data_IF_702204789146
#
_entry.id   IF_702204789146
#
_cell.length_a   1.000
_cell.length_b   1.000
_cell.length_c   1.000
_cell.angle_alpha   90.00
_cell.angle_beta   90.00
_cell.angle_gamma   90.00
#
_symmetry.space_group_name_H-M   'P 1'
#
loop_
_entity.id
_entity.type
_entity.pdbx_description
1 polymer ?
#
# COMPACT_ATOMS: atom_id res chain seq x y z
N UNK A 1 11.67 -10.06 8.97
CA UNK A 1 12.45 -11.68 8.67
C UNK A 1 10.97 -11.96 8.24
N UNK A 2 11.06 -12.43 6.99
CA UNK A 2 9.77 -12.82 5.84
C UNK A 2 9.42 -14.18 6.27
N UNK A 3 8.52 -14.62 6.25
CA UNK A 3 7.91 -15.99 6.79
C UNK A 3 8.35 -16.90 6.00
N UNK A 4 8.46 -17.91 5.70
CA UNK A 4 8.91 -19.37 5.14
C UNK A 4 7.91 -20.15 5.41
N UNK A 5 6.94 -20.10 4.06
CA UNK A 5 5.80 -20.53 3.73
C UNK A 5 5.32 -20.33 2.26
N UNK A 6 5.10 -21.24 1.75
CA UNK A 6 3.96 -20.68 0.36
C UNK A 6 2.92 -19.79 0.89
N UNK A 7 2.99 -18.45 0.22
CA UNK A 7 2.15 -17.35 1.03
C UNK A 7 0.53 -17.40 -0.40
N UNK A 8 -0.73 -17.48 0.23
CA UNK A 8 -1.52 -17.34 -0.89
C UNK A 8 -1.91 -15.91 -1.01
N UNK A 9 -1.46 -14.74 -0.72
CA UNK A 9 -1.80 -13.56 -0.62
C UNK A 9 -0.98 -13.02 -0.03
N UNK A 10 -0.52 -11.77 -0.50
CA UNK A 10 0.15 -10.60 0.39
C UNK A 10 -0.06 -9.27 0.23
N UNK A 11 -0.22 -8.43 1.26
CA UNK A 11 -0.47 -7.16 0.95
C UNK A 11 0.14 -6.17 1.22
N UNK A 12 0.93 -4.83 1.02
CA UNK A 12 1.50 -3.99 1.63
C UNK A 12 0.75 -2.74 1.68
N UNK A 13 1.27 -2.30 3.24
CA UNK A 13 0.52 -1.36 3.44
C UNK A 13 1.63 -0.15 3.54
N UNK A 14 1.85 1.38 4.49
CA UNK A 14 2.76 2.18 4.47
C UNK A 14 3.89 1.71 4.65
N UNK A 15 4.20 1.10 5.91
CA UNK A 15 5.52 1.14 6.88
C UNK A 15 5.21 -0.95 7.25
N UNK A 16 4.18 -1.64 6.71
CA UNK A 16 4.37 -3.09 7.02
C UNK A 16 3.66 -3.54 5.80
N UNK A 17 3.96 -4.97 5.91
CA UNK A 17 3.05 -5.94 5.20
C UNK A 17 2.80 -7.12 6.15
N UNK A 18 1.55 -8.10 5.31
CA UNK A 18 1.09 -9.29 5.53
C UNK A 18 0.98 -10.00 4.98
N UNK A 19 0.97 -11.19 5.04
CA UNK A 19 0.60 -12.43 4.00
C UNK A 19 -0.36 -13.25 4.76
N UNK A 20 -1.24 -14.07 3.61
CA UNK A 20 -1.95 -14.81 4.52
C UNK A 20 -1.79 -15.86 3.32
N UNK A 21 -1.34 -17.17 4.76
CA UNK A 21 -0.95 -18.26 4.62
C UNK A 21 -1.80 -19.74 3.74
N UNK A 22 -1.48 -20.97 3.45
CA UNK A 22 -2.89 -21.62 3.06
C UNK A 22 -3.89 -22.17 3.78
N UNK A 23 -3.40 -22.02 4.89
CA UNK A 23 -4.95 -22.04 6.58
C UNK A 23 -5.43 -20.92 6.78
N UNK A 24 -5.02 -19.86 6.19
CA UNK A 24 -5.77 -18.09 6.48
C UNK A 24 -5.12 -17.62 7.90
N UNK A 25 -3.47 -18.44 7.95
CA UNK A 25 -3.46 -17.45 9.38
C UNK A 25 -2.28 -16.23 8.86
N UNK A 26 -2.61 -14.81 9.47
CA UNK A 26 -1.49 -13.74 9.50
C UNK A 26 -0.25 -13.70 9.84
N UNK A 27 0.68 -13.49 8.95
CA UNK A 27 2.03 -13.29 9.16
C UNK A 27 2.16 -11.91 8.54
N UNK A 28 2.51 -11.00 9.34
CA UNK A 28 2.80 -9.02 9.44
C UNK A 28 4.07 -9.14 10.27
N UNK A 29 4.75 -8.15 9.11
CA UNK A 29 6.23 -7.54 9.24
C UNK A 29 6.55 -6.11 9.17
N UNK A 30 7.19 -5.70 9.88
CA UNK A 30 7.66 -4.21 9.56
C UNK A 30 6.88 -3.52 10.71
N UNK A 31 6.69 -2.25 11.33
CA UNK A 31 6.35 -1.73 12.32
C UNK A 31 4.88 -1.54 12.20
N UNK A 32 4.60 -2.02 13.03
CA UNK A 32 2.57 -1.89 13.01
C UNK A 32 1.95 -1.79 14.53
N UNK A 33 1.31 -1.39 14.37
CA UNK A 33 0.47 -0.69 15.80
C UNK A 33 -0.98 -1.94 16.11
N UNK A 34 -0.66 -1.96 17.38
CA UNK A 34 -2.09 -3.01 17.76
C UNK A 34 -1.67 -4.81 17.60
N UNK A 35 -2.77 -5.31 18.36
CA UNK A 35 -2.80 -6.79 18.21
C UNK A 35 -3.29 -7.26 17.23
N UNK A 36 -2.60 -8.26 16.50
CA UNK A 36 -2.90 -9.15 15.56
C UNK A 36 -4.06 -9.74 15.53
N UNK A 37 -5.41 -9.35 15.02
CA UNK A 37 -6.62 -10.87 15.42
C UNK A 37 -6.28 -12.21 15.01
N UNK A 38 -6.59 -12.96 15.63
CA UNK A 38 -6.63 -14.55 15.55
C UNK A 38 -7.90 -14.94 14.68
N UNK A 39 -7.59 -15.51 13.56
CA UNK A 39 -8.67 -16.10 12.83
C UNK A 39 -8.04 -16.83 11.45
N UNK A 40 -9.06 -16.94 10.48
CA UNK A 40 -8.94 -17.52 8.76
C UNK A 40 -9.23 -16.01 8.09
N UNK A 41 -8.12 -15.60 7.24
CA UNK A 41 -8.53 -14.21 6.60
C UNK A 41 -8.09 -14.95 4.94
N UNK A 42 -9.23 -14.06 4.47
CA UNK A 42 -9.29 -14.57 2.49
C UNK A 42 -8.39 -12.79 2.22
N UNK A 43 -9.07 -12.31 2.35
CA UNK A 43 -7.84 -10.89 1.93
C UNK A 43 -7.63 -10.23 3.16
N UNK A 44 -6.75 -9.25 2.44
CA UNK A 44 -6.48 -8.12 3.41
C UNK A 44 -6.19 -6.62 2.77
N UNK A 45 -6.71 -5.67 3.31
CA UNK A 45 -6.84 -4.36 3.00
C UNK A 45 -5.49 -3.29 4.62
N UNK A 46 -4.43 -3.05 3.52
CA UNK A 46 -3.57 -2.56 4.40
C UNK A 46 -3.21 -1.00 4.44
N UNK A 47 -3.45 -0.31 5.65
CA UNK A 47 -3.41 1.15 5.38
C UNK A 47 -1.79 1.75 6.30
N UNK A 48 -1.89 2.98 6.38
CA UNK A 48 -0.83 3.48 7.09
C UNK A 48 -0.44 2.68 8.26
N UNK A 49 -0.97 2.99 9.44
CA UNK A 49 -0.84 2.42 10.83
C UNK A 49 -1.69 1.51 11.21
N UNK A 50 -2.95 1.19 10.27
CA UNK A 50 -4.24 0.42 10.80
C UNK A 50 -4.39 -0.62 9.07
N UNK A 51 -5.24 -1.44 9.96
CA UNK A 51 -5.17 -2.49 8.49
C UNK A 51 -6.79 -2.84 9.07
N UNK A 52 -7.24 -3.62 7.81
CA UNK A 52 -8.34 -4.79 8.11
C UNK A 52 -7.84 -6.07 7.07
N UNK A 53 -8.67 -6.86 7.71
CA UNK A 53 -8.78 -8.57 6.94
C UNK A 53 -10.38 -8.56 7.04
N UNK A 54 -10.11 -9.47 5.90
CA UNK A 54 -11.88 -10.07 5.54
C UNK A 54 -11.61 -11.76 6.05
N UNK A 55 -11.94 -11.95 6.97
CA UNK A 55 -12.02 -13.01 7.35
C UNK A 55 -12.84 -14.37 6.72
N UNK A 56 -12.57 -15.62 6.62
CA UNK A 56 -13.49 -16.61 5.72
C UNK A 56 -15.25 -16.41 6.30
N UNK A 57 -15.95 -16.16 7.27
CA UNK A 57 -17.01 -16.24 7.76
C UNK A 57 -17.52 -14.73 6.73
N UNK A 58 -16.31 -13.82 5.81
CA UNK A 58 -17.06 -12.79 5.53
C UNK A 58 -17.40 -11.48 6.04
N UNK A 59 -16.81 -11.87 7.46
CA UNK A 59 -16.75 -10.19 8.58
C UNK A 59 -15.48 -9.64 8.54
N UNK A 60 -15.19 -8.71 8.32
CA UNK A 60 -13.87 -7.91 8.88
C UNK A 60 -13.55 -7.71 10.18
N UNK A 61 -12.42 -8.13 10.38
CA UNK A 61 -11.87 -7.32 11.66
C UNK A 61 -10.24 -6.67 11.35
N UNK A 62 -10.54 -5.42 12.12
CA UNK A 62 -9.37 -4.34 11.69
C UNK A 62 -8.29 -4.26 13.28
N UNK A 63 -7.39 -3.56 12.91
CA UNK A 63 -6.55 -3.77 14.20
C UNK A 63 -5.62 -2.30 13.59
N UNK A 64 -5.08 -1.45 15.19
CA UNK A 64 -3.90 -0.36 14.58
C UNK A 64 -4.23 0.24 15.31
N UNK A 65 -3.43 1.63 15.64
CA UNK A 65 -3.95 2.84 16.31
C UNK A 65 -4.93 3.26 17.03
N UNK A 66 -5.21 3.67 18.17
CA UNK A 66 -6.12 4.02 18.36
C UNK A 66 -7.40 3.62 18.86
N UNK A 67 -7.00 2.00 19.09
CA UNK A 67 -8.36 1.15 18.74
C UNK A 67 -8.96 0.95 17.39
N UNK A 68 -8.59 1.05 16.66
CA UNK A 68 -9.00 1.01 14.96
C UNK A 68 -9.55 0.00 14.55
N UNK A 69 -11.36 0.01 14.86
CA UNK A 69 -11.85 -1.21 14.12
C UNK A 69 -13.00 -0.99 13.15
N UNK A 70 -13.94 -2.01 12.86
CA UNK A 70 -14.79 -1.76 12.17
C UNK A 70 -15.65 -1.26 12.52
N UNK A 71 -16.55 -0.14 12.27
CA UNK A 71 -17.56 0.81 12.88
C UNK A 71 -18.52 -0.63 13.44
N UNK A 72 -19.55 -0.20 14.55
CA UNK A 72 -19.88 -0.90 14.84
C UNK A 72 -21.65 -1.71 14.26
N UNK A 73 -22.13 -0.42 13.63
CA UNK A 73 -22.92 -1.13 12.61
C UNK A 73 -22.91 -1.80 11.20
N UNK A 74 -21.32 -2.22 11.41
CA UNK A 74 -20.88 -3.02 10.04
C UNK A 74 -20.20 -4.23 10.48
N UNK A 75 -20.40 -5.23 12.01
CA UNK A 75 -19.55 -5.61 12.73
C UNK A 75 -20.45 -7.03 12.39
N UNK A 76 -21.52 -7.12 12.04
CA UNK A 76 -22.29 -8.36 11.38
C UNK A 76 -22.63 -8.07 10.09
N UNK A 77 -22.15 -7.17 9.11
CA UNK A 77 -21.97 -7.12 7.66
C UNK A 77 -21.27 -8.26 7.50
N UNK A 78 -21.43 -8.38 6.16
CA UNK A 78 -20.69 -9.94 5.40
C UNK A 78 -19.88 -8.94 4.45
N UNK A 79 -18.90 -9.02 3.52
CA UNK A 79 -18.22 -8.46 2.74
C UNK A 79 -17.86 -9.29 1.92
N UNK A 80 -17.76 -9.55 0.29
CA UNK A 80 -16.89 -10.28 -0.67
C UNK A 80 -15.97 -9.72 -1.00
N UNK A 81 -15.16 -8.63 -0.49
CA UNK A 81 -14.19 -7.59 -1.14
C UNK A 81 -13.59 -6.35 0.04
N UNK A 82 -12.31 -5.98 0.23
CA UNK A 82 -12.21 -4.98 1.02
C UNK A 82 -10.51 -4.37 0.76
N UNK A 83 -10.56 -3.47 0.86
CA UNK A 83 -9.66 -2.24 0.16
C UNK A 83 -9.36 -0.87 1.41
N UNK A 84 -8.06 -0.66 0.91
CA UNK A 84 -7.46 0.17 1.76
C UNK A 84 -6.56 1.31 0.97
N UNK A 85 -7.06 2.76 1.12
CA UNK A 85 -6.15 3.75 0.98
C UNK A 85 -5.70 4.56 2.03
N UNK A 86 -4.45 5.01 2.24
CA UNK A 86 -3.78 5.26 3.70
C UNK A 86 -4.68 5.51 4.64
N UNK A 87 -5.75 5.88 5.33
CA UNK A 87 -6.56 5.44 6.41
C UNK A 87 -7.70 5.31 6.19
N UNK A 88 -8.43 5.34 4.81
CA UNK A 88 -9.61 5.21 4.59
C UNK A 88 -9.86 3.35 3.82
N UNK A 89 -10.56 2.76 4.60
CA UNK A 89 -10.95 1.21 3.60
C UNK A 89 -12.37 1.23 3.54
N UNK A 90 -12.32 0.42 2.60
CA UNK A 90 -13.97 0.47 1.89
C UNK A 90 -14.12 -0.95 1.83
N UNK A 91 -15.17 -1.41 2.10
CA UNK A 91 -15.96 -2.84 1.18
C UNK A 91 -17.06 -2.79 0.53
N UNK A 92 -17.27 -3.78 0.34
CA UNK A 92 -18.35 -4.67 -0.64
C UNK A 92 -19.36 -5.40 -0.47
N UNK A 93 -20.44 -5.13 0.23
CA UNK A 93 -21.26 -5.78 0.80
C UNK A 93 -21.83 -6.99 -0.16
N UNK A 94 -22.16 -8.08 0.35
CA UNK A 94 -22.34 -9.00 0.10
C UNK A 94 -23.74 -9.41 -0.55
N UNK A 95 -24.34 -8.83 0.03
CA UNK A 95 -26.39 -9.06 0.22
C UNK A 95 -26.83 -8.11 -1.23
N UNK A 96 -26.06 -6.90 -1.24
CA UNK A 96 -26.24 -5.93 -2.02
C UNK A 96 -25.40 -5.21 -2.88
N UNK A 97 -24.21 -5.35 -2.80
CA UNK A 97 -22.92 -5.00 -3.41
C UNK A 97 -22.89 -3.20 -2.95
N UNK A 98 -23.33 -2.70 -1.71
CA UNK A 98 -23.18 -1.78 -1.71
C UNK A 98 -21.87 -1.48 -1.01
N UNK A 99 -21.56 -0.16 -1.38
CA UNK A 99 -19.95 0.26 -0.89
C UNK A 99 -20.18 0.82 0.13
N UNK A 100 -19.08 0.08 1.20
CA UNK A 100 -19.32 1.33 2.58
C UNK A 100 -17.72 1.25 2.82
N UNK A 101 -17.48 2.55 2.79
CA UNK A 101 -16.07 3.09 3.43
C UNK A 101 -16.01 3.99 4.72
N UNK A 102 -15.05 3.30 5.30
CA UNK A 102 -14.85 3.78 7.12
C UNK A 102 -13.48 4.50 7.36
N UNK A 103 -12.74 4.86 8.93
CA UNK A 103 -11.56 4.94 9.24
C UNK A 103 -11.34 6.35 8.64
N UNK A 104 -11.56 7.31 8.00
CA UNK A 104 -11.72 8.81 8.09
C UNK A 104 -12.84 9.53 8.22
N UNK A 105 -12.73 11.03 8.85
CA UNK A 105 -13.60 11.75 9.17
C UNK A 105 -14.70 12.21 8.54
N UNK A 106 -14.94 11.98 7.30
CA UNK A 106 -15.48 12.56 6.21
C UNK A 106 -17.02 10.79 6.65
N UNK A 107 -16.44 9.94 7.49
CA UNK A 107 -16.90 8.54 6.86
C UNK A 107 -17.80 8.09 8.08
N UNK A 108 -17.65 8.97 9.44
CA UNK A 108 -17.99 8.76 10.45
C UNK A 108 -19.43 9.01 10.97
N UNK A 109 -20.36 9.59 10.17
CA UNK A 109 -21.72 9.45 10.09
C UNK A 109 -22.40 8.36 8.91
N UNK A 110 -21.87 8.55 7.95
CA UNK A 110 -22.53 7.63 7.01
C UNK A 110 -21.25 6.89 5.92
N UNK A 111 -20.82 5.61 6.24
CA UNK A 111 -19.97 4.86 6.14
C UNK A 111 -20.56 3.98 4.61
N UNK A 112 -22.25 4.41 4.33
CA UNK A 112 -22.27 3.52 2.96
C UNK A 112 -22.10 4.94 1.81
N UNK A 113 -21.05 4.36 0.91
CA UNK A 113 -20.61 6.13 -0.29
C UNK A 113 -21.72 5.68 -1.24
N UNK A 114 -22.05 4.22 -1.52
CA UNK A 114 -22.93 3.88 -2.42
C UNK A 114 -23.60 2.35 -2.26
N UNK A 115 -24.96 2.60 -2.94
CA UNK A 115 -26.09 1.69 -3.13
C UNK A 115 -25.72 0.70 -4.33
N UNK A 116 -25.96 -0.44 -4.35
CA UNK A 116 -25.66 -1.26 -5.48
C UNK A 116 -24.66 -0.93 -6.16
N UNK A 117 -23.35 -1.26 -5.66
CA UNK A 117 -22.20 -1.62 -7.18
C UNK A 117 -21.90 -2.59 -7.21
N UNK A 118 -22.06 -2.76 -8.75
CA UNK A 118 -21.91 -4.07 -9.37
C UNK A 118 -20.53 -3.91 -9.64
N UNK A 119 -19.85 -5.20 -9.71
CA UNK A 119 -18.62 -5.22 -10.20
C UNK A 119 -17.86 -5.14 -11.90
N UNK A 120 -17.88 -4.13 -11.93
CA UNK A 120 -17.20 -4.54 -13.69
C UNK A 120 -18.25 -3.37 -14.87
N UNK A 121 -17.96 -3.84 -16.34
CA UNK A 121 -18.71 -2.66 -17.28
C UNK A 121 -19.55 -3.51 -17.44
N UNK A 122 -20.49 -2.72 -18.21
CA UNK A 122 -21.39 -2.81 -19.07
C UNK A 122 -21.30 -3.75 -20.50
N UNK A 123 -21.71 -4.47 -20.46
CA UNK A 123 -21.31 -4.74 -22.53
C UNK A 123 -22.25 -6.02 -22.92
N UNK A 124 -22.70 -5.06 -24.33
CA UNK A 124 -23.76 -6.07 -24.94
C UNK A 124 -24.10 -7.71 -24.94
N UNK A 125 -22.48 -8.14 -25.26
CA UNK A 125 -23.02 -9.37 -25.20
C UNK A 125 -21.84 -10.18 -23.75
N UNK A 126 -22.12 -11.31 -23.17
CA UNK A 126 -21.21 -11.53 -22.54
C UNK A 126 -20.23 -13.24 -22.83
N UNK A 127 -19.11 -13.06 -23.39
CA UNK A 127 -18.34 -14.09 -23.02
C UNK A 127 -18.66 -15.34 -23.13
N UNK A 128 -19.45 -15.65 -21.72
CA UNK A 128 -19.39 -16.95 -20.91
C UNK A 128 -21.22 -16.56 -20.50
N UNK A 129 -21.49 -15.83 -19.24
CA UNK A 129 -23.01 -15.47 -18.99
C UNK A 129 -23.00 -13.97 -18.24
N UNK A 130 -23.93 -13.41 -18.65
CA UNK A 130 -24.04 -12.32 -17.67
C UNK A 130 -24.19 -12.12 -16.09
N UNK A 131 -24.23 -11.22 -15.35
CA UNK A 131 -24.56 -11.03 -13.88
C UNK A 131 -25.59 -11.02 -13.51
N UNK A 132 -26.36 -12.31 -12.85
CA UNK A 132 -27.91 -11.92 -12.75
C UNK A 132 -28.38 -10.39 -12.41
N UNK A 133 -29.35 -10.42 -13.14
CA UNK A 133 -29.82 -8.56 -12.40
C UNK A 133 -29.21 -7.08 -12.64
N UNK A 134 -27.96 -7.40 -13.80
CA UNK A 134 -26.87 -6.60 -14.22
C UNK A 134 -27.88 -5.47 -14.87
N UNK A 135 -28.76 -5.75 -16.23
CA UNK A 135 -29.40 -4.80 -16.72
C UNK A 135 -29.83 -3.85 -16.36
N UNK A 136 -30.32 -3.64 -15.12
CA UNK A 136 -31.16 -2.32 -14.21
C UNK A 136 -30.00 -1.19 -13.81
N UNK A 137 -28.50 -1.55 -14.26
CA UNK A 137 -27.55 -1.06 -14.14
C UNK A 137 -26.97 -0.47 -15.40
N UNK A 138 -27.31 -0.91 -16.75
CA UNK A 138 -26.44 -0.52 -17.64
C UNK A 138 -27.76 -0.39 -18.66
N UNK A 139 -27.30 0.93 -19.38
CA UNK A 139 -28.03 1.59 -20.79
C UNK A 139 -28.67 0.67 -21.73
N UNK A 140 -27.49 -0.48 -21.83
CA UNK A 140 -27.62 -1.40 -22.72
C UNK A 140 -26.45 -2.53 -22.01
N UNK A 141 -27.29 -3.31 -22.42
CA UNK A 141 -26.24 -5.22 -21.56
C UNK A 141 -26.38 -5.11 -20.85
N UNK A 142 -25.22 -6.25 -20.16
CA UNK A 142 -25.11 -6.92 -18.92
C UNK A 142 -23.64 -6.71 -18.44
N UNK A 143 -23.60 -7.34 -17.42
CA UNK A 143 -22.14 -7.13 -16.66
C UNK A 143 -21.64 -8.31 -16.80
N UNK A 144 -20.69 -8.86 -16.95
CA UNK A 144 -20.08 -10.13 -17.58
C UNK A 144 -19.48 -10.59 -16.16
N UNK A 145 -19.60 -11.81 -16.26
CA UNK A 145 -19.13 -12.77 -15.29
C UNK A 145 -18.00 -13.42 -15.79
N UNK A 146 -16.72 -13.75 -14.95
CA UNK A 146 -15.68 -14.39 -15.63
C UNK A 146 -16.24 -15.86 -16.02
N UNK A 147 -15.34 -16.86 -16.96
CA UNK A 147 -15.58 -17.74 -17.86
C UNK A 147 -15.30 -18.28 -15.63
N UNK A 148 -15.82 -19.35 -15.35
CA UNK A 148 -15.65 -20.40 -14.93
C UNK A 148 -14.61 -21.51 -15.42
N UNK A 149 -13.79 -21.54 -15.34
CA UNK A 149 -12.96 -23.12 -15.07
C UNK A 149 -13.29 -24.44 -15.33
N UNK A 150 -13.91 -25.07 -16.18
CA UNK A 150 -15.24 -26.24 -16.29
C UNK A 150 -14.01 -27.00 -15.02
N UNK A 151 -15.11 -27.52 -14.36
CA UNK A 151 -14.04 -28.95 -13.43
C UNK A 151 -13.72 -29.91 -14.23
N UNK A 152 -12.92 -29.79 -14.83
CA UNK A 152 -12.31 -31.56 -15.31
C UNK A 152 -12.40 -32.34 -14.51
N UNK A 153 -13.73 -33.49 -14.80
CA UNK A 153 -14.03 -34.43 -13.30
C UNK A 153 -12.93 -35.45 -13.57
N UNK A 154 -13.06 -35.20 -12.38
CA UNK A 154 -11.69 -37.01 -11.86
C UNK A 154 -10.08 -36.54 -12.48
N UNK A 155 -9.66 -35.99 -11.94
CA UNK A 155 -7.98 -36.29 -12.00
C UNK A 155 -8.13 -37.87 -11.42
N UNK A 156 -7.05 -38.80 -11.43
CA UNK A 156 -7.15 -40.18 -10.91
C UNK A 156 -5.90 -40.00 -9.84
N UNK A 157 -5.79 -40.98 -8.78
CA UNK A 157 -5.20 -40.65 -8.18
C UNK A 157 -3.70 -40.39 -8.18
N UNK A 158 -3.11 -39.53 -8.37
CA UNK A 158 -1.85 -39.20 -8.54
C UNK A 158 -1.15 -40.12 -7.54
N UNK A 159 -0.53 -41.45 -7.58
CA UNK A 159 0.43 -41.96 -6.54
C UNK A 159 1.24 -41.67 -7.05
N UNK A 160 1.52 -40.94 -5.50
CA UNK A 160 3.08 -40.26 -5.04
C UNK A 160 4.62 -41.20 -5.56
N UNK A 161 5.21 -41.01 -6.25
CA UNK A 161 6.13 -41.06 -6.28
C UNK A 161 6.99 -41.52 -4.84
N UNK A 162 7.84 -42.40 -4.42
CA UNK A 162 8.22 -42.91 -3.25
C UNK A 162 9.29 -41.62 -3.30
N UNK A 163 9.65 -41.11 -1.28
CA UNK A 163 10.93 -40.04 -1.06
C UNK A 163 11.88 -40.82 -1.40
N UNK A 164 12.77 -40.26 -2.18
CA UNK A 164 14.36 -39.90 -2.87
C UNK A 164 14.93 -40.13 -1.23
N UNK A 165 15.74 -41.25 -0.82
CA UNK A 165 16.52 -41.51 0.09
C UNK A 165 17.13 -40.14 0.07
N UNK A 166 17.08 -40.23 2.06
CA UNK A 166 17.99 -38.51 2.42
C UNK A 166 19.28 -38.36 2.04
N UNK A 167 19.45 -37.28 1.75
CA UNK A 167 20.70 -36.66 1.40
C UNK A 167 21.40 -36.28 2.81
N UNK A 168 23.27 -36.74 2.47
CA UNK A 168 24.02 -37.42 3.77
C UNK A 168 24.33 -35.78 4.38
N UNK A 169 24.48 -36.22 5.85
CA UNK A 169 24.33 -34.82 6.50
C UNK A 169 25.42 -33.92 5.61
N UNK A 170 25.26 -31.95 5.85
CA UNK A 170 26.53 -31.69 5.79
C UNK A 170 27.66 -31.37 6.38
N UNK A 171 28.31 -31.47 5.24
CA UNK A 171 29.83 -31.80 6.00
C UNK A 171 30.17 -30.39 6.32
N UNK A 172 30.45 -29.94 7.23
CA UNK A 172 30.55 -28.81 8.12
C UNK A 172 31.95 -28.37 6.98
N UNK A 173 32.01 -27.92 5.98
CA UNK A 173 32.96 -27.02 5.54
C UNK A 173 32.78 -25.78 5.88
N UNK A 174 33.51 -25.46 6.87
CA UNK A 174 33.69 -24.40 7.60
C UNK A 174 34.79 -23.73 6.94
N UNK A 175 34.59 -22.65 5.70
CA UNK A 175 35.85 -22.12 4.87
C UNK A 175 36.82 -21.78 5.96
N UNK A 176 37.77 -22.30 5.81
CA UNK A 176 39.01 -21.53 7.27
C UNK A 176 39.36 -20.08 6.52
N UNK A 177 39.01 -19.06 6.64
CA UNK A 177 39.48 -18.01 6.40
C UNK A 177 40.61 -17.90 6.58
N UNK A 178 41.68 -17.68 5.82
CA UNK A 178 43.52 -17.57 6.00
C UNK A 178 43.43 -16.09 6.86
N UNK A 179 44.32 -16.31 7.91
CA UNK A 179 44.24 -14.99 8.79
C UNK A 179 45.22 -14.14 8.40
N UNK A 180 45.64 -14.34 6.88
CA UNK A 180 45.95 -13.18 6.09
C UNK A 180 45.12 -12.75 5.46
N UNK A 181 43.98 -13.25 4.90
CA UNK A 181 42.61 -12.65 4.41
C UNK A 181 41.50 -11.03 5.72
N UNK A 182 41.82 -11.78 6.39
CA UNK A 182 40.77 -11.06 7.57
C UNK A 182 41.70 -9.64 7.57
N UNK A 183 43.40 -10.01 7.73
CA UNK A 183 43.83 -8.87 8.05
C UNK A 183 44.02 -7.97 6.76
N UNK A 184 43.46 -8.62 5.63
CA UNK A 184 43.88 -7.74 4.39
C UNK A 184 42.59 -6.51 4.56
N UNK A 185 41.25 -7.44 4.69
CA UNK A 185 39.79 -6.60 4.87
C UNK A 185 39.64 -5.75 5.79
N UNK A 186 40.67 -5.63 6.57
CA UNK A 186 40.49 -4.78 8.37
C UNK A 186 41.28 -3.90 7.92
N UNK A 187 42.25 -4.42 7.32
CA UNK A 187 43.04 -2.54 6.67
C UNK A 187 42.71 -2.29 5.45
N UNK A 188 41.98 -3.12 5.09
CA UNK A 188 41.12 -2.26 3.70
C UNK A 188 39.87 -1.30 4.12
N UNK A 189 39.15 -1.90 5.23
CA UNK A 189 38.14 -0.55 5.36
C UNK A 189 38.64 0.33 6.93
N UNK A 190 39.70 -0.23 7.17
CA UNK A 190 40.15 0.73 7.97
C UNK A 190 40.58 2.19 7.15
N UNK A 191 41.50 1.87 6.29
CA UNK A 191 41.87 2.63 5.17
C UNK A 191 40.83 3.47 4.37
N UNK A 192 39.66 2.83 4.07
CA UNK A 192 38.14 3.26 3.11
C UNK A 192 37.90 4.38 4.24
N UNK A 193 37.38 4.31 5.65
CA UNK A 193 36.78 4.70 6.54
C UNK A 193 37.59 6.39 6.77
N UNK A 194 39.17 6.23 6.87
CA UNK A 194 39.82 7.44 7.01
C UNK A 194 39.44 8.38 6.03
N UNK A 195 39.23 7.55 4.35
CA UNK A 195 39.47 8.62 3.75
C UNK A 195 37.91 9.35 3.92
N UNK A 196 37.26 8.73 3.74
CA UNK A 196 35.72 8.93 3.40
C UNK A 196 35.49 9.97 4.79
N UNK A 197 36.08 10.20 6.06
CA UNK A 197 36.02 10.69 6.98
C UNK A 197 36.99 11.66 6.94
N UNK A 198 37.65 12.05 6.04
CA UNK A 198 38.67 13.15 5.75
C UNK A 198 37.83 14.36 4.60
N UNK A 199 36.71 13.25 3.63
CA UNK A 199 36.44 14.01 2.05
C UNK A 199 34.93 14.74 2.93
N UNK A 200 34.44 14.16 3.86
CA UNK A 200 33.25 14.61 4.43
C UNK A 200 33.36 15.44 5.42
N UNK A 201 34.88 15.74 6.02
CA UNK A 201 35.13 17.11 6.38
C UNK A 201 35.87 18.08 6.08
N UNK A 202 36.41 17.85 4.55
CA UNK A 202 36.13 18.83 3.97
C UNK A 202 35.14 19.13 3.07
N UNK A 203 34.02 18.61 3.05
CA UNK A 203 32.76 18.79 2.41
C UNK A 203 32.15 19.50 3.22
N UNK A 204 32.06 19.38 4.54
CA UNK A 204 31.54 20.44 5.70
C UNK A 204 32.20 21.36 6.17
N UNK A 205 33.51 21.30 5.91
CA UNK A 205 34.26 22.79 5.66
C UNK A 205 33.59 23.97 4.16
N UNK A 206 33.54 22.83 3.26
CA UNK A 206 32.86 23.55 2.15
C UNK A 206 31.59 24.23 2.23
N UNK A 207 30.63 23.74 2.82
CA UNK A 207 29.33 23.03 2.72
C UNK A 207 28.94 24.85 3.98
N UNK A 208 30.25 24.56 5.29
CA UNK A 208 30.25 25.74 6.26
C UNK A 208 30.84 26.75 6.02
N UNK A 209 32.08 26.45 5.50
CA UNK A 209 32.40 28.13 4.31
C UNK A 209 31.13 28.87 3.69
N UNK A 210 30.43 28.37 2.86
CA UNK A 210 28.89 28.94 2.16
C UNK A 210 27.81 28.73 3.17
N UNK A 211 28.14 29.61 4.57
CA UNK A 211 26.79 30.32 5.19
C UNK A 211 25.65 29.74 4.18
N UNK A 212 25.04 29.24 4.25
CA UNK A 212 23.84 28.79 3.70
C UNK A 212 23.00 30.04 4.45
N UNK A 213 22.70 31.55 3.39
CA UNK A 213 21.78 32.51 4.00
C UNK A 213 20.10 32.13 4.49
N UNK A 214 20.03 31.05 5.59
CA UNK A 214 18.60 30.90 6.40
C UNK A 214 18.08 32.31 6.74
N UNK A 215 16.79 32.29 5.49
CA UNK A 215 15.97 33.86 5.85
C UNK A 215 15.65 33.67 7.17
N UNK A 216 16.27 34.45 8.36
CA UNK A 216 15.57 34.22 9.76
C UNK A 216 14.01 35.04 9.19
N UNK A 217 12.87 34.85 9.13
CA UNK A 217 11.66 34.91 9.59
C UNK A 217 11.32 35.50 10.93
N UNK A 218 11.13 36.77 11.43
CA UNK A 218 11.12 37.36 12.87
C UNK A 218 9.83 37.04 13.37
N UNK A 219 9.84 37.04 14.90
CA UNK A 219 8.24 36.69 15.07
C UNK A 219 7.21 38.08 15.17
N UNK A 220 6.19 38.09 14.75
CA UNK A 220 5.48 39.35 14.65
C UNK A 220 4.69 39.41 16.06
N UNK A 221 5.12 40.43 16.93
CA UNK A 221 4.33 40.76 18.02
C UNK A 221 3.27 40.49 18.14
N UNK A 222 2.36 39.82 19.36
CA UNK A 222 1.11 40.33 19.59
C UNK A 222 0.59 41.70 20.43
N UNK A 223 -0.41 42.13 20.02
CA UNK A 223 -1.31 43.26 20.73
C UNK A 223 -2.19 42.82 21.55
N UNK A 224 -1.72 43.22 23.19
CA UNK A 224 -2.40 42.99 24.44
C UNK A 224 -4.00 43.79 24.32
N UNK A 225 -4.82 43.08 25.31
CA UNK A 225 -6.43 43.58 25.65
C UNK A 225 -6.36 44.73 25.19
N UNK A 226 -7.42 44.98 24.77
CA UNK A 226 -8.70 45.77 25.49
C UNK A 226 -10.04 45.67 25.82
N UNK A 227 -10.58 45.35 26.77
CA UNK A 227 -12.47 45.11 27.36
C UNK A 227 -12.92 46.23 26.96
N UNK A 228 -14.29 45.94 25.90
CA UNK A 228 -15.92 46.15 26.81
C UNK A 228 -16.53 47.37 26.20
N UNK A 229 -17.59 47.26 25.76
CA UNK A 229 -18.63 47.76 25.85
C UNK A 229 -19.78 48.55 24.67
N UNK A 230 -20.80 48.19 24.11
CA UNK A 230 -21.83 48.75 23.92
C UNK A 230 -21.97 50.09 23.60
N UNK A 231 -22.32 50.86 21.93
CA UNK A 231 -23.52 51.50 21.46
C UNK A 231 -24.09 51.52 20.60
N UNK A 232 -25.34 51.72 20.24
CA UNK A 232 -25.81 51.53 18.62
C UNK A 232 -25.49 53.02 17.95
N UNK A 233 -26.79 52.58 16.62
CA UNK A 233 -27.07 53.74 15.92
C UNK A 233 -26.26 54.44 14.79
N UNK A 234 -26.62 54.21 13.33
CA UNK A 234 -27.04 54.85 12.39
C UNK A 234 -26.58 54.43 10.84
N UNK A 235 -27.62 54.72 9.78
CA UNK A 235 -27.12 54.44 8.80
C UNK A 235 -26.95 56.05 8.42
N UNK A 236 -26.44 56.59 7.20
CA UNK A 236 -26.83 55.91 5.95
C UNK A 236 -25.26 56.23 5.01
N UNK A 237 -25.04 56.12 3.53
CA UNK A 237 -25.42 55.95 1.86
C UNK A 237 -25.28 55.33 0.89
N UNK A 238 -25.31 54.75 0.22
CA UNK A 238 -25.00 54.59 -1.38
C UNK A 238 -24.02 53.47 -1.88
N UNK A 239 -24.20 52.90 -2.88
CA UNK A 239 -23.47 52.19 -4.11
C UNK A 239 -22.36 53.04 -4.51
N UNK A 240 -21.02 52.57 -5.42
CA UNK A 240 -21.83 51.54 -6.61
C UNK A 240 -20.47 50.30 -6.32
N UNK A 241 -21.22 49.49 -7.22
CA UNK A 241 -20.11 47.70 -7.86
C UNK A 241 -18.78 47.99 -8.29
N UNK A 242 -17.83 47.13 -7.83
CA UNK A 242 -16.71 46.56 -8.28
C UNK A 242 -16.92 45.40 -8.54
N UNK A 243 -16.36 44.60 -9.68
CA UNK A 243 -16.71 42.70 -10.16
C UNK A 243 -15.99 41.77 -9.09
N UNK A 244 -16.86 41.07 -9.52
CA UNK A 244 -16.16 39.16 -9.20
C UNK A 244 -14.90 39.07 -10.29
N UNK A 245 -13.26 39.17 -9.31
CA UNK A 245 -12.39 38.21 -9.90
C UNK A 245 -13.24 36.45 -10.02
N UNK A 246 -13.22 36.25 -11.57
CA UNK A 246 -13.71 34.64 -11.84
C UNK A 246 -12.14 34.41 -11.29
N UNK A 247 -12.02 32.92 -10.70
CA UNK A 247 -11.11 32.32 -10.22
C UNK A 247 -10.94 31.53 -11.32
N UNK A 248 -10.22 31.16 -12.50
CA UNK A 248 -10.12 30.33 -13.73
C UNK A 248 -9.40 29.20 -13.08
N UNK A 249 -10.17 28.14 -13.78
CA UNK A 249 -9.56 26.77 -13.44
C UNK A 249 -7.84 26.32 -13.78
N UNK A 250 -6.81 27.35 -13.52
CA UNK A 250 -5.50 26.47 -13.35
C UNK A 250 -4.89 25.69 -12.87
N UNK A 251 -5.41 24.69 -13.36
CA UNK A 251 -4.64 23.16 -12.92
C UNK A 251 -3.25 22.44 -13.91
N UNK A 252 -2.23 23.38 -12.77
CA UNK A 252 -0.85 22.68 -13.66
C UNK A 252 0.23 23.29 -12.47
N UNK A 253 0.16 23.60 -11.11
CA UNK A 253 2.05 23.88 -10.22
C UNK A 253 1.86 23.13 -9.67
N UNK A 254 1.71 22.09 -9.36
CA UNK A 254 2.35 21.03 -8.68
C UNK A 254 3.71 20.56 -9.02
N UNK A 255 4.79 21.35 -9.29
CA UNK A 255 5.83 21.12 -9.11
C UNK A 255 6.62 20.66 -8.22
N UNK A 256 6.61 19.73 -7.83
CA UNK A 256 7.28 19.39 -6.31
C UNK A 256 8.89 19.06 -7.01
N UNK A 257 9.53 20.28 -6.02
CA UNK A 257 11.49 20.37 -6.33
C UNK A 257 11.67 18.95 -5.46
N UNK A 258 12.30 17.96 -6.08
CA UNK A 258 12.92 16.59 -5.97
C UNK A 258 14.18 17.21 -6.74
N UNK A 259 15.37 17.77 -6.47
CA UNK A 259 15.97 17.77 -6.89
C UNK A 259 17.09 16.52 -7.16
N UNK A 260 17.03 16.14 -8.84
CA UNK A 260 18.20 15.79 -9.26
C UNK A 260 17.93 16.06 -11.00
N UNK A 261 18.77 16.64 -11.51
CA UNK A 261 18.70 16.53 -13.09
C UNK A 261 18.87 15.18 -13.54
N UNK A 262 17.78 14.37 -13.78
CA UNK A 262 18.00 12.86 -14.84
C UNK A 262 16.70 13.10 -15.99
N UNK A 263 17.09 14.04 -17.13
CA UNK A 263 16.19 13.21 -17.89
C UNK A 263 14.70 12.69 -17.63
N UNK A 264 13.55 13.16 -17.47
CA UNK A 264 12.34 13.08 -17.97
C UNK A 264 12.06 12.34 -19.39
N UNK A 265 12.25 11.32 -19.43
CA UNK A 265 11.58 10.65 -20.49
C UNK A 265 10.23 10.38 -20.26
N UNK A 266 9.76 11.24 -21.53
CA UNK A 266 8.77 11.49 -22.04
C UNK A 266 7.81 10.27 -22.52
N UNK A 267 7.18 9.41 -22.08
CA UNK A 267 6.91 7.99 -23.06
C UNK A 267 5.45 8.61 -23.67
N UNK A 268 5.54 7.82 -24.71
CA UNK A 268 4.36 8.30 -25.28
C UNK A 268 3.22 7.63 -24.81
N UNK A 269 1.71 8.29 -24.69
CA UNK A 269 0.45 6.95 -24.12
C UNK A 269 0.41 6.14 -24.91
N UNK A 270 1.04 5.36 -26.09
CA UNK A 270 1.15 4.15 -26.90
C UNK A 270 1.79 3.52 -25.76
N UNK A 271 3.17 3.91 -25.16
CA UNK A 271 4.08 3.21 -24.63
C UNK A 271 3.61 2.82 -22.90
N UNK A 272 2.91 3.75 -22.41
CA UNK A 272 2.05 3.52 -21.12
C UNK A 272 0.82 2.56 -21.14
N UNK A 273 0.49 2.48 -22.61
CA UNK A 273 -0.70 1.89 -22.62
C UNK A 273 -0.46 0.31 -22.72
N UNK A 274 0.87 -0.01 -23.62
CA UNK A 274 1.55 -1.00 -23.98
C UNK A 274 1.73 -1.87 -22.23
N UNK A 275 2.68 -0.91 -21.47
CA UNK A 275 2.88 -1.23 -20.25
C UNK A 275 1.87 -1.50 -19.42
N UNK A 276 0.62 -0.85 -19.23
CA UNK A 276 -0.47 -1.65 -18.34
C UNK A 276 -0.85 -2.44 -19.10
N UNK A 277 -1.06 -2.44 -20.50
CA UNK A 277 -1.48 -3.77 -21.04
C UNK A 277 -1.11 -5.45 -19.95
N UNK A 278 0.33 -5.43 -19.61
CA UNK A 278 0.51 -6.71 -18.98
C UNK A 278 -0.35 -6.64 -18.00
N UNK A 279 -0.92 -5.57 -17.19
CA UNK A 279 -1.21 -5.42 -15.92
C UNK A 279 -2.59 -5.31 -15.65
N UNK A 280 -3.46 -5.68 -17.13
CA UNK A 280 -5.14 -5.69 -17.14
C UNK A 280 -5.37 -6.67 -18.35
N UNK A 281 -4.56 -7.33 -18.66
CA UNK A 281 -4.53 -8.41 -19.97
C UNK A 281 -4.52 -10.17 -18.43
N UNK A 282 -5.79 -10.14 -18.83
CA UNK A 282 -5.31 -11.72 -18.35
C UNK A 282 -5.27 -12.99 -19.55
N UNK A 283 -4.56 -13.43 -19.38
CA UNK A 283 -4.08 -15.18 -19.56
C UNK A 283 -4.16 -14.89 -21.04
N UNK A 284 -3.31 -14.84 -21.59
CA UNK A 284 -2.37 -15.71 -23.11
C UNK A 284 -1.33 -15.61 -23.09
N UNK A 285 -0.61 -15.73 -22.25
CA UNK A 285 0.91 -16.38 -23.19
C UNK A 285 1.23 -17.13 -22.02
N UNK A 286 1.14 -18.50 -22.31
CA UNK A 286 2.16 -19.57 -21.69
C UNK A 286 3.75 -19.76 -22.55
N UNK A 287 4.25 -18.57 -22.43
CA UNK A 287 5.58 -19.80 -23.04
C UNK A 287 6.82 -18.87 -21.99
N UNK A 288 6.65 -17.51 -21.75
CA UNK A 288 7.82 -16.89 -20.90
C UNK A 288 7.54 -16.61 -19.63
N UNK A 289 8.12 -17.87 -18.48
CA UNK A 289 8.24 -17.50 -17.27
C UNK A 289 9.44 -16.94 -17.04
N UNK A 290 10.20 -15.87 -16.88
CA UNK A 290 11.05 -15.43 -16.30
C UNK A 290 11.10 -15.34 -15.14
N UNK A 291 11.81 -16.55 -14.41
CA UNK A 291 11.57 -16.98 -12.61
C UNK A 291 12.78 -15.87 -12.50
N UNK A 292 12.36 -14.78 -12.15
CA UNK A 292 13.13 -13.98 -10.90
C UNK A 292 13.21 -14.35 -9.41
N UNK A 293 14.59 -16.09 -9.46
CA UNK A 293 14.72 -16.05 -8.35
C UNK A 293 15.57 -14.74 -7.20
N UNK A 294 15.17 -14.55 -6.86
CA UNK A 294 15.99 -13.62 -5.92
C UNK A 294 16.58 -14.23 -4.65
N UNK A 295 18.06 -14.49 -4.25
CA UNK A 295 18.38 -15.34 -3.52
C UNK A 295 18.31 -14.59 -2.26
N UNK A 296 17.45 -14.86 -0.92
CA UNK A 296 17.45 -14.19 -0.10
C UNK A 296 19.16 -14.50 1.11
N UNK A 297 20.16 -13.79 1.25
CA UNK A 297 21.16 -13.69 2.14
C UNK A 297 20.27 -13.16 3.31
N UNK A 298 20.88 -13.92 4.47
CA UNK A 298 20.25 -13.85 5.82
C UNK A 298 21.74 -13.50 6.73
N UNK A 299 21.24 -11.99 7.09
CA UNK A 299 22.21 -11.56 7.82
C UNK A 299 21.79 -12.10 9.63
N UNK A 300 22.63 -12.91 10.29
CA UNK A 300 22.69 -13.20 11.36
C UNK A 300 23.20 -12.68 12.12
N UNK A 301 22.59 -11.62 13.25
CA UNK A 301 23.25 -10.67 14.36
C UNK A 301 23.62 -11.93 15.26
N UNK A 302 24.83 -11.88 16.16
CA UNK A 302 24.97 -13.07 17.33
C UNK A 302 24.90 -11.77 18.28
N UNK A 303 24.08 -12.34 19.45
CA UNK A 303 24.29 -11.91 20.67
C UNK A 303 24.85 -12.04 21.60
N UNK A 304 26.14 -11.29 22.02
CA UNK A 304 27.41 -11.61 22.88
C UNK A 304 26.74 -11.30 24.31
N UNK A 305 26.22 -11.89 25.11
CA UNK A 305 26.22 -12.15 26.45
C UNK A 305 27.84 -11.54 27.15
N UNK A 306 27.85 -11.06 27.85
CA UNK A 306 28.44 -10.88 28.95
C UNK A 306 28.50 -9.23 29.90
#
# INVERSE_FOLDING_TARGET
MCPAGITVRLQAGFRHACAISLNGRLDCWGPMVGKQPQGEFISLALGENRSCGLQRNETVACWGDNNFDVPESLRETKFIAIEAKRSIFCGIELRNYSLFCWGHEIFDSNFMVFKNVLPGSCRSKCPCRPLPYSGHFCEQGDICLPCEPVPSGETPPITMPSPPPAPPPPQEGFTRWNRKMVAFFVVGCVGSLSLLIVVCFFLFRYCSGRVCRVHDSGPLDDPELERGSSQRRQVPQAQPAAPRPVLEKRLSQLVSLGGNGRHLEEFSLQVLLEATREFLGGSQDRNRQLWLSVPCQTRRRARSGY
#
